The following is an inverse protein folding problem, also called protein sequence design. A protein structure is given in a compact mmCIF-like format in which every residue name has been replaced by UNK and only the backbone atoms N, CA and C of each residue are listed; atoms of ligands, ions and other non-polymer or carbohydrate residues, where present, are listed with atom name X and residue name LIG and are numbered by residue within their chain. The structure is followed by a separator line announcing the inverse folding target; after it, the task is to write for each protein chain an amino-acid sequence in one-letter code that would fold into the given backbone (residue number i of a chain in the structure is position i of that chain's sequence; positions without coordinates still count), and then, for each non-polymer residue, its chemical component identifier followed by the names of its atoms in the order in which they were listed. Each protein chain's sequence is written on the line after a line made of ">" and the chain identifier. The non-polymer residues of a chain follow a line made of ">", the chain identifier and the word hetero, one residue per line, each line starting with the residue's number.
data_IF_300128917161
#
_entry.id   IF_300128917161
#
_cell.length_a   1.000
_cell.length_b   1.000
_cell.length_c   1.000
_cell.angle_alpha   90.00
_cell.angle_beta   90.00
_cell.angle_gamma   90.00
#
_symmetry.space_group_name_H-M   'P 1'
#
loop_
_entity.id
_entity.type
_entity.pdbx_description
1 polymer ?
#
# COMPACT_ATOMS: atom_id res chain seq x y z
N UNK A 1 34.55 19.72 -55.92
CA UNK A 1 35.40 19.85 -54.92
C UNK A 1 34.59 19.59 -53.98
N UNK A 2 35.35 18.43 -53.18
CA UNK A 2 34.76 17.89 -51.88
C UNK A 2 35.16 19.06 -50.33
N UNK A 3 34.33 19.49 -50.21
CA UNK A 3 34.81 20.37 -48.73
C UNK A 3 35.52 18.94 -47.50
N UNK A 4 36.70 19.20 -47.38
CA UNK A 4 37.12 18.16 -46.04
C UNK A 4 36.53 18.46 -44.85
N UNK A 5 35.86 18.23 -43.81
CA UNK A 5 35.64 18.38 -42.52
C UNK A 5 36.82 18.96 -41.42
N UNK A 6 36.93 20.09 -41.19
CA UNK A 6 37.98 20.10 -40.07
C UNK A 6 38.13 19.35 -38.78
N UNK A 7 38.97 19.06 -38.18
CA UNK A 7 38.87 18.53 -36.53
C UNK A 7 38.32 19.12 -35.84
N UNK A 8 38.61 20.40 -35.94
CA UNK A 8 38.15 21.36 -34.71
C UNK A 8 36.24 21.78 -35.00
N UNK A 9 35.85 21.54 -36.49
CA UNK A 9 34.55 21.76 -36.22
C UNK A 9 33.63 20.91 -35.84
N UNK A 10 34.46 19.26 -35.87
CA UNK A 10 33.75 18.23 -35.34
C UNK A 10 33.66 18.16 -33.80
N UNK A 11 34.98 19.16 -33.15
CA UNK A 11 35.13 18.57 -31.94
C UNK A 11 34.15 19.85 -31.61
N UNK A 12 33.75 21.18 -32.17
CA UNK A 12 32.91 22.23 -31.12
C UNK A 12 31.62 21.80 -31.47
N UNK A 13 31.15 20.74 -32.55
CA UNK A 13 29.89 19.81 -32.44
C UNK A 13 29.81 19.39 -31.45
N UNK A 14 30.45 18.28 -30.93
CA UNK A 14 30.49 17.24 -30.33
C UNK A 14 30.71 17.74 -28.82
N UNK A 15 31.58 18.72 -28.43
CA UNK A 15 31.58 19.88 -27.22
C UNK A 15 30.01 20.69 -26.96
N UNK A 16 28.84 21.39 -28.27
CA UNK A 16 27.96 21.72 -27.82
C UNK A 16 26.73 20.46 -27.71
N UNK A 17 26.78 19.61 -28.33
CA UNK A 17 25.80 18.36 -27.38
C UNK A 17 26.28 17.27 -26.71
N UNK A 18 27.16 17.68 -25.90
CA UNK A 18 27.87 17.24 -24.64
C UNK A 18 26.97 18.37 -23.81
N UNK A 19 27.10 19.83 -23.74
CA UNK A 19 26.89 20.60 -22.76
C UNK A 19 25.30 19.99 -23.03
N UNK A 20 24.35 20.41 -24.21
CA UNK A 20 22.98 20.29 -24.36
C UNK A 20 22.47 19.18 -23.39
N UNK A 21 23.19 17.70 -23.70
CA UNK A 21 23.04 16.71 -23.37
C UNK A 21 23.29 16.16 -21.98
N UNK A 22 24.24 17.40 -21.26
CA UNK A 22 24.52 17.50 -19.75
C UNK A 22 23.11 17.98 -18.97
N UNK A 23 22.74 19.36 -19.68
CA UNK A 23 21.43 19.63 -18.91
C UNK A 23 20.17 19.11 -19.31
N UNK A 24 19.86 18.55 -20.41
CA UNK A 24 18.73 17.75 -20.73
C UNK A 24 18.52 16.06 -19.82
N UNK A 25 19.63 15.47 -20.07
CA UNK A 25 19.56 14.68 -19.06
C UNK A 25 18.92 14.50 -17.70
N UNK A 26 19.42 15.35 -17.08
CA UNK A 26 18.98 15.29 -15.30
C UNK A 26 17.08 15.84 -15.41
N UNK A 27 17.27 16.78 -16.63
CA UNK A 27 15.32 17.31 -16.18
C UNK A 27 14.30 15.87 -17.03
N UNK A 28 14.97 15.00 -18.47
CA UNK A 28 14.27 13.75 -18.82
C UNK A 28 14.18 13.55 -17.66
N UNK A 29 15.11 12.93 -16.91
CA UNK A 29 14.83 12.12 -15.45
C UNK A 29 13.58 12.46 -14.78
N UNK A 30 13.80 13.49 -14.36
CA UNK A 30 12.71 14.22 -13.36
C UNK A 30 11.12 14.44 -14.04
N UNK A 31 11.07 14.86 -15.11
CA UNK A 31 10.02 14.55 -16.07
C UNK A 31 9.21 13.43 -16.35
N UNK A 32 10.36 12.24 -16.55
CA UNK A 32 9.45 10.71 -16.86
C UNK A 32 9.19 10.44 -15.53
N UNK A 33 10.25 10.24 -14.13
CA UNK A 33 9.11 10.25 -12.52
C UNK A 33 8.03 10.94 -12.39
N UNK A 34 7.97 12.45 -12.74
CA UNK A 34 6.65 12.93 -12.78
C UNK A 34 5.44 12.36 -13.46
N UNK A 35 6.35 12.06 -14.73
CA UNK A 35 4.86 10.91 -15.35
C UNK A 35 4.19 10.07 -15.17
N UNK A 36 5.66 8.97 -14.42
CA UNK A 36 5.17 7.52 -13.39
C UNK A 36 4.40 7.98 -12.48
N UNK A 37 4.52 9.31 -11.48
CA UNK A 37 3.96 9.63 -10.35
C UNK A 37 2.45 9.90 -10.84
N UNK A 38 2.29 10.56 -12.25
CA UNK A 38 0.93 11.20 -12.74
C UNK A 38 -0.02 9.44 -13.22
N UNK A 39 0.76 8.95 -13.51
CA UNK A 39 -0.27 7.97 -13.64
C UNK A 39 -0.44 6.85 -13.35
N UNK A 40 0.34 6.46 -12.13
CA UNK A 40 -0.08 6.04 -10.62
C UNK A 40 -1.27 6.66 -9.85
N UNK A 41 -0.99 7.84 -9.53
CA UNK A 41 -1.87 9.00 -9.13
C UNK A 41 -3.59 8.37 -10.09
N UNK A 42 -3.52 8.69 -11.26
CA UNK A 42 -4.53 8.18 -11.96
C UNK A 42 -4.98 6.81 -11.54
N UNK A 43 -3.98 6.05 -11.59
CA UNK A 43 -4.55 4.13 -11.37
C UNK A 43 -5.53 4.29 -9.84
N UNK A 44 -4.65 4.87 -8.56
CA UNK A 44 -5.23 5.21 -7.77
C UNK A 44 -6.62 5.47 -7.89
N UNK A 45 -7.24 6.58 -8.18
CA UNK A 45 -7.75 7.56 -8.32
C UNK A 45 -9.52 6.18 -9.01
N UNK A 46 -8.81 5.90 -10.03
CA UNK A 46 -9.62 4.96 -10.77
C UNK A 46 -10.21 3.30 -9.32
N UNK A 47 -9.20 3.14 -8.76
CA UNK A 47 -9.33 2.11 -7.69
C UNK A 47 -10.38 2.42 -7.08
N UNK A 48 -9.98 3.76 -6.33
CA UNK A 48 -10.77 4.32 -5.44
C UNK A 48 -12.51 4.77 -5.99
N UNK A 49 -12.42 5.00 -7.32
CA UNK A 49 -13.85 5.15 -7.70
C UNK A 49 -14.24 3.39 -7.70
N UNK A 50 -13.46 2.61 -7.98
CA UNK A 50 -14.12 1.14 -7.82
C UNK A 50 -14.52 0.56 -6.43
N UNK A 51 -13.96 0.62 -5.44
CA UNK A 51 -14.12 0.95 -3.74
C UNK A 51 -15.25 1.13 -3.70
N UNK A 52 -15.89 2.85 -4.61
CA UNK A 52 -17.05 3.23 -4.21
C UNK A 52 -18.13 2.29 -5.01
N UNK A 53 -17.96 1.91 -6.13
CA UNK A 53 -18.85 1.21 -6.72
C UNK A 53 -19.35 -0.22 -6.07
N UNK A 54 -18.13 -0.90 -5.74
CA UNK A 54 -17.81 -2.05 -4.82
C UNK A 54 -18.71 -1.84 -3.39
N UNK A 55 -18.77 -0.73 -3.20
CA UNK A 55 -19.65 -0.54 -1.46
C UNK A 55 -20.99 -0.23 -1.96
N UNK A 56 -21.08 0.60 -3.21
CA UNK A 56 -22.78 0.82 -3.51
C UNK A 56 -23.44 -0.89 -3.92
N UNK A 57 -23.08 -1.97 -4.49
CA UNK A 57 -23.28 -3.28 -4.43
C UNK A 57 -23.13 -4.04 -3.35
N UNK A 58 -22.56 -3.84 -2.20
CA UNK A 58 -21.94 -4.16 -1.22
C UNK A 58 -22.93 -3.97 0.46
N UNK A 59 -23.98 -3.32 0.44
CA UNK A 59 -24.40 -2.83 1.73
C UNK A 59 -23.93 -1.54 2.28
N UNK A 60 -22.94 -1.32 1.80
CA UNK A 60 -22.03 -0.28 2.21
C UNK A 60 -20.72 -0.32 3.24
N UNK A 61 -20.13 -1.61 2.93
CA UNK A 61 -19.62 -2.48 3.62
C UNK A 61 -18.03 -2.51 3.04
N UNK A 62 -16.99 -1.87 3.45
CA UNK A 62 -15.82 -2.30 2.85
C UNK A 62 -15.56 -4.16 2.33
N UNK A 63 -14.20 -4.35 1.36
CA UNK A 63 -14.05 -5.81 1.08
C UNK A 63 -13.07 -6.15 2.04
N UNK A 64 -13.38 -7.59 2.41
CA UNK A 64 -12.43 -8.10 3.59
C UNK A 64 -10.97 -8.06 3.07
N UNK A 65 -10.36 -7.53 4.03
CA UNK A 65 -8.85 -7.90 4.17
C UNK A 65 -8.37 -8.99 3.74
N UNK A 66 -8.93 -10.09 4.67
CA UNK A 66 -8.80 -11.66 4.72
C UNK A 66 -9.69 -11.97 4.81
N UNK A 67 -9.82 -13.57 4.61
CA UNK A 67 -10.86 -14.23 4.10
C UNK A 67 -10.94 -14.99 5.34
N UNK A 68 -12.67 -15.72 5.40
CA UNK A 68 -13.09 -16.11 6.48
C UNK A 68 -12.89 -18.03 5.88
N UNK A 69 -12.28 -18.89 7.12
CA UNK A 69 -12.61 -20.48 6.77
C UNK A 69 -13.82 -20.97 7.25
N UNK A 70 -14.03 -21.86 6.88
CA UNK A 70 -15.58 -22.56 6.38
C UNK A 70 -15.89 -22.87 8.25
N UNK A 71 -15.48 -22.63 9.26
CA UNK A 71 -15.04 -23.08 10.86
C UNK A 71 -15.52 -21.87 11.04
N UNK A 72 -15.89 -20.91 10.41
CA UNK A 72 -16.14 -19.38 11.11
C UNK A 72 -14.99 -18.51 11.75
N UNK A 73 -13.62 -19.26 11.47
CA UNK A 73 -12.32 -18.53 11.96
C UNK A 73 -11.99 -17.66 10.97
N UNK A 74 -11.54 -15.92 11.48
CA UNK A 74 -10.73 -15.40 9.75
C UNK A 74 -9.02 -16.18 10.07
N UNK A 75 -8.63 -15.96 8.67
CA UNK A 75 -7.52 -16.45 8.71
C UNK A 75 -6.56 -15.51 8.39
N UNK A 76 -5.26 -15.80 9.41
CA UNK A 76 -4.05 -14.98 10.03
C UNK A 76 -3.52 -13.96 8.77
N UNK A 77 -3.56 -14.60 7.49
CA UNK A 77 -3.23 -14.45 6.07
C UNK A 77 -3.51 -12.89 5.36
N UNK A 78 -2.46 -12.27 5.38
CA UNK A 78 -3.18 -10.88 5.40
C UNK A 78 -2.38 -10.67 3.96
N UNK A 79 -1.63 -11.41 3.32
CA UNK A 79 -1.16 -11.70 1.72
C UNK A 79 -2.20 -12.26 1.20
N UNK A 80 -2.79 -12.19 -0.24
CA UNK A 80 -3.20 -13.31 -0.76
C UNK A 80 -3.15 -13.13 -2.07
N UNK A 81 -2.74 -13.92 -3.22
CA UNK A 81 -2.95 -14.56 -4.21
C UNK A 81 -3.68 -13.27 -5.42
N UNK A 82 -3.11 -12.39 -6.39
CA UNK A 82 -3.89 -11.34 -7.14
C UNK A 82 -3.59 -11.86 -8.38
N UNK A 83 -4.31 -12.47 -9.69
CA UNK A 83 -5.22 -12.70 -9.51
C UNK A 83 -5.61 -14.15 -8.59
N UNK A 84 -6.69 -14.40 -8.31
CA UNK A 84 -7.01 -15.46 -7.00
C UNK A 84 -6.83 -16.88 -8.15
N UNK A 85 -6.12 -18.14 -7.66
CA UNK A 85 -5.80 -19.20 -8.22
C UNK A 85 -4.48 -18.88 -9.41
N UNK A 86 -3.98 -17.60 -9.13
CA UNK A 86 -2.44 -17.38 -9.52
C UNK A 86 -1.27 -17.99 -8.89
N UNK A 87 -1.02 -18.37 -7.51
CA UNK A 87 -0.45 -18.83 -6.41
C UNK A 87 -0.73 -20.71 -6.82
N UNK A 88 0.53 -21.20 -7.03
CA UNK A 88 -0.33 -22.62 -7.08
C UNK A 88 0.89 -23.91 -6.07
N UNK A 89 1.21 -23.15 -5.00
CA UNK A 89 2.19 -23.32 -4.10
C UNK A 89 1.64 -23.03 -2.88
N UNK A 90 2.41 -24.20 -2.02
CA UNK A 90 2.06 -23.57 -0.25
C UNK A 90 0.34 -23.64 0.13
N UNK A 91 -0.25 -23.85 -0.54
CA UNK A 91 -1.28 -24.57 0.22
C UNK A 91 -2.43 -23.01 -0.39
N UNK A 92 -2.36 -22.49 -1.64
CA UNK A 92 -3.03 -21.67 -2.03
C UNK A 92 -3.32 -22.26 -2.99
N UNK A 93 -3.45 -23.40 -3.61
CA UNK A 93 -3.93 -24.07 -4.74
C UNK A 93 -5.12 -24.83 -4.10
N UNK A 94 -5.11 -25.35 -2.98
CA UNK A 94 -6.58 -25.68 -2.52
C UNK A 94 -7.84 -24.94 -3.25
N UNK A 95 -8.93 -26.00 -3.61
CA UNK A 95 -10.20 -25.56 -4.19
C UNK A 95 -10.87 -23.76 -2.90
N UNK A 96 -10.72 -24.90 -1.85
CA UNK A 96 -11.38 -24.10 -0.19
C UNK A 96 -10.81 -22.95 -0.22
N UNK A 97 -9.37 -22.15 -0.59
CA UNK A 97 -8.78 -21.72 0.14
C UNK A 97 -8.75 -20.71 -1.55
N UNK A 98 -8.77 -21.39 -2.84
CA UNK A 98 -8.82 -19.85 -3.87
C UNK A 98 -10.62 -19.27 -3.54
N UNK A 99 -11.63 -20.18 -3.32
CA UNK A 99 -12.78 -19.90 -3.26
C UNK A 99 -12.75 -18.53 -2.34
N UNK A 100 -12.02 -18.89 -1.01
CA UNK A 100 -11.77 -18.16 0.36
C UNK A 100 -10.95 -16.62 -0.48
N UNK A 101 -9.93 -17.00 -1.14
CA UNK A 101 -9.09 -15.78 -1.59
C UNK A 101 -10.36 -15.12 -2.55
N UNK A 102 -11.25 -15.00 -3.45
CA UNK A 102 -11.96 -14.72 -4.26
C UNK A 102 -12.49 -13.70 -3.18
N UNK A 103 -12.92 -13.53 -2.05
CA UNK A 103 -13.76 -12.41 -1.33
C UNK A 103 -12.89 -11.53 -0.75
N UNK A 104 -11.39 -11.38 -0.81
CA UNK A 104 -10.42 -10.90 -0.58
C UNK A 104 -10.68 -9.33 -1.30
N UNK A 105 -10.06 -8.17 -0.95
CA UNK A 105 -10.43 -6.94 -1.78
C UNK A 105 -10.07 -6.86 -2.82
N UNK A 106 -8.32 -7.59 -3.78
CA UNK A 106 -7.51 -7.33 -4.22
C UNK A 106 -8.68 -8.02 -5.73
N UNK A 107 -9.79 -9.28 -5.49
CA UNK A 107 -10.44 -9.93 -6.07
C UNK A 107 -11.37 -9.33 -6.14
N UNK A 108 -11.88 -9.01 -5.16
CA UNK A 108 -13.40 -9.03 -5.05
C UNK A 108 -14.06 -7.09 -5.72
N UNK A 109 -12.46 -6.50 -5.86
CA UNK A 109 -13.06 -4.70 -6.35
C UNK A 109 -12.67 -5.07 -8.24
N UNK A 110 -12.02 -6.66 -8.63
CA UNK A 110 -11.79 -6.65 -9.99
C UNK A 110 -12.82 -6.05 -10.74
N UNK A 111 -14.37 -6.69 -10.59
CA UNK A 111 -15.17 -6.61 -11.39
C UNK A 111 -15.71 -4.90 -11.89
N UNK A 112 -15.09 -4.05 -10.99
CA UNK A 112 -15.56 -2.57 -10.67
C UNK A 112 -14.51 -1.74 -11.43
N UNK A 113 -13.06 -2.41 -12.06
CA UNK A 113 -12.29 -1.79 -12.55
C UNK A 113 -11.52 -2.47 -14.14
N UNK A 114 -11.32 -1.59 -14.36
CA UNK A 114 -10.83 -2.07 -15.87
C UNK A 114 -9.66 -3.79 -15.97
N UNK A 115 -8.58 -3.47 -15.39
CA UNK A 115 -7.82 -4.15 -15.83
C UNK A 115 -6.44 -4.60 -14.08
N UNK A 116 -5.91 -5.34 -14.36
CA UNK A 116 -5.12 -5.79 -13.05
C UNK A 116 -4.01 -4.68 -13.17
N UNK A 117 -3.75 -3.93 -14.03
CA UNK A 117 -2.14 -2.81 -14.08
C UNK A 117 -2.47 -1.68 -13.11
N UNK A 118 -3.84 -1.54 -12.86
CA UNK A 118 -4.23 -0.45 -12.20
C UNK A 118 -3.87 -0.54 -10.35
N UNK A 119 -3.55 -1.96 -10.34
CA UNK A 119 -2.81 -1.59 -8.84
C UNK A 119 -1.47 -1.84 -8.71
N UNK A 120 -0.86 -1.66 -10.04
CA UNK A 120 0.54 -1.13 -10.59
C UNK A 120 1.09 0.35 -9.83
N UNK A 121 2.18 0.24 -9.02
CA UNK A 121 3.52 1.02 -9.51
C UNK A 121 3.97 1.44 -10.50
N UNK A 122 3.41 2.64 -11.40
CA UNK A 122 3.83 2.18 -12.45
C UNK A 122 5.44 3.00 -12.65
N UNK A 123 6.52 1.91 -13.54
CA UNK A 123 7.42 1.88 -13.45
C UNK A 123 8.85 1.55 -11.91
N UNK A 124 7.79 0.93 -11.15
CA UNK A 124 8.53 0.47 -9.77
C UNK A 124 9.21 -0.61 -10.04
N UNK A 125 10.08 -1.44 -9.46
CA UNK A 125 10.56 -2.80 -9.62
C UNK A 125 9.59 -3.80 -8.88
N UNK A 126 9.73 -5.22 -9.54
CA UNK A 126 9.08 -6.35 -8.89
C UNK A 126 9.61 -7.25 -7.76
N UNK A 127 8.52 -7.56 -6.90
CA UNK A 127 9.67 -8.47 -5.51
C UNK A 127 7.99 -9.27 -5.67
N UNK A 128 9.09 -11.16 -5.88
CA UNK A 128 8.21 -12.23 -5.70
C UNK A 128 8.40 -12.80 -4.07
N UNK A 129 7.71 -13.20 -3.11
CA UNK A 129 8.07 -14.20 -2.53
C UNK A 129 8.15 -15.50 -3.33
N UNK A 130 8.45 -16.13 -2.66
CA UNK A 130 9.01 -17.94 -3.08
C UNK A 130 7.44 -18.91 -3.42
N UNK A 131 7.17 -18.65 -4.54
CA UNK A 131 5.53 -19.09 -4.94
C UNK A 131 6.27 -19.50 -6.36
N UNK A 132 5.45 -20.46 -6.57
CA UNK A 132 5.25 -21.10 -7.90
C UNK A 132 3.92 -20.55 -8.77
N UNK A 133 3.84 -20.81 -10.04
CA UNK A 133 2.55 -19.61 -10.36
C UNK A 133 1.88 -20.47 -11.12
N UNK A 134 0.37 -20.36 -12.03
CA UNK A 134 -0.54 -21.63 -12.08
C UNK A 134 0.49 -20.56 -13.91
N UNK A 135 0.27 -21.69 -14.71
CA UNK A 135 0.79 -21.52 -16.24
C UNK A 135 -0.51 -20.90 -17.01
N UNK A 136 -1.90 -21.15 -16.32
CA UNK A 136 -3.15 -20.20 -17.22
C UNK A 136 -3.23 -19.18 -16.64
N UNK A 137 -3.26 -18.57 -15.36
CA UNK A 137 -3.47 -17.30 -14.85
C UNK A 137 -2.88 -16.68 -14.39
N UNK A 138 -1.88 -15.61 -15.35
CA UNK A 138 -1.09 -14.44 -15.37
C UNK A 138 -0.98 -13.98 -13.74
N UNK A 139 -0.13 -13.69 -12.89
CA UNK A 139 0.14 -12.89 -12.13
C UNK A 139 -0.14 -11.61 -12.40
N UNK A 140 -0.67 -10.82 -11.39
CA UNK A 140 -1.11 -9.25 -11.39
C UNK A 140 0.34 -8.76 -10.63
N UNK A 141 0.51 -7.39 -10.74
CA UNK A 141 1.34 -6.64 -10.23
C UNK A 141 0.87 -5.48 -9.33
N UNK A 142 1.49 -5.87 -8.25
CA UNK A 142 -0.20 -5.21 -7.36
C UNK A 142 1.57 -4.20 -5.95
N UNK A 143 1.12 -3.03 -5.69
CA UNK A 143 1.78 -2.06 -5.14
C UNK A 143 0.93 -1.34 -4.01
N UNK A 144 -0.87 -1.73 -4.29
CA UNK A 144 -1.30 -0.90 -3.30
C UNK A 144 -1.74 -2.57 -2.95
N UNK A 145 -2.00 -1.86 -1.33
CA UNK A 145 -2.83 -2.15 0.15
C UNK A 145 -3.76 -1.92 0.59
N UNK A 146 -4.12 -2.39 0.63
CA UNK A 146 -5.94 -2.20 1.48
C UNK A 146 -5.07 -2.37 3.13
N UNK A 147 -5.94 -0.87 3.28
CA UNK A 147 -5.74 -0.63 5.12
C UNK A 147 -7.43 -1.76 5.65
N UNK A 148 -6.48 -2.28 6.36
CA UNK A 148 -6.85 -3.88 6.72
C UNK A 148 -8.08 -3.29 7.81
N UNK A 149 -8.05 -1.78 8.74
CA UNK A 149 -8.62 -1.45 9.64
C UNK A 149 -9.88 -1.03 8.98
N UNK A 150 -10.54 -1.41 7.75
CA UNK A 150 -11.30 -0.56 6.96
C UNK A 150 -12.12 -2.19 6.83
N UNK A 151 -11.26 -3.83 7.37
CA UNK A 151 -12.22 -4.93 7.38
C UNK A 151 -13.59 -4.92 7.70
N UNK A 152 -14.70 -5.47 6.55
CA UNK A 152 -15.99 -5.42 7.34
C UNK A 152 -16.64 -4.12 7.58
N UNK A 153 -15.63 -2.99 7.82
CA UNK A 153 -16.32 -1.76 8.05
C UNK A 153 -17.53 -1.29 7.14
N UNK A 154 -18.13 0.05 8.02
CA UNK A 154 -19.27 0.54 6.82
C UNK A 154 -18.84 1.92 6.99
N UNK A 155 -18.89 2.47 5.76
CA UNK A 155 -18.27 3.91 5.29
C UNK A 155 -19.06 5.16 6.79
N UNK A 156 -20.16 4.49 7.09
CA UNK A 156 -21.03 5.48 7.67
C UNK A 156 -19.58 5.66 9.88
N UNK A 157 -19.19 4.65 10.08
CA UNK A 157 -18.26 4.45 10.90
C UNK A 157 -17.30 5.35 10.93
N UNK A 158 -16.49 5.92 9.83
CA UNK A 158 -15.46 6.86 9.41
C UNK A 158 -15.68 8.33 10.21
N UNK A 159 -14.54 8.62 10.82
CA UNK A 159 -15.07 9.85 11.49
C UNK A 159 -14.52 11.11 10.43
N UNK A 160 -13.19 11.05 9.58
CA UNK A 160 -12.66 11.93 8.94
C UNK A 160 -12.51 11.29 7.24
N UNK A 161 -13.38 10.96 6.61
CA UNK A 161 -13.48 10.30 5.04
C UNK A 161 -11.93 10.83 4.48
N UNK A 162 -12.11 12.16 4.56
CA UNK A 162 -10.75 13.20 4.07
C UNK A 162 -9.33 12.61 4.29
N UNK A 163 -9.51 11.93 5.78
CA UNK A 163 -8.17 11.89 5.95
C UNK A 163 -7.88 10.70 5.81
N UNK A 164 -8.49 9.46 6.30
CA UNK A 164 -7.91 8.44 6.45
C UNK A 164 -7.78 7.35 4.89
N UNK A 165 -6.73 6.47 5.11
CA UNK A 165 -6.45 6.35 3.74
C UNK A 165 -7.32 4.45 3.83
N UNK A 166 -7.79 4.56 2.58
CA UNK A 166 -8.24 2.90 2.08
C UNK A 166 -7.06 2.45 1.33
N UNK A 167 -6.42 3.12 0.57
CA UNK A 167 -5.72 2.35 0.13
C UNK A 167 -3.78 3.34 -0.64
N UNK A 168 -2.79 2.24 0.03
CA UNK A 168 -1.38 3.22 0.04
C UNK A 168 -0.64 2.07 -0.19
N UNK A 169 0.97 2.47 -1.03
CA UNK A 169 1.49 1.55 -1.33
C UNK A 169 2.24 0.88 -0.10
N UNK A 170 1.73 -0.42 0.43
CA UNK A 170 2.23 -0.87 1.57
C UNK A 170 3.33 -1.58 0.96
N UNK A 171 3.77 -2.14 -0.02
CA UNK A 171 5.07 -2.57 -0.20
C UNK A 171 6.18 -1.85 -0.33
N UNK A 172 6.09 -0.25 -0.29
CA UNK A 172 6.96 0.48 -0.53
C UNK A 172 6.82 1.06 -2.26
N UNK A 173 8.59 0.50 -2.36
CA UNK A 173 8.88 1.00 -4.17
C UNK A 173 8.84 -0.13 -4.65
N UNK A 174 8.13 -0.79 -4.54
CA UNK A 174 8.11 -2.22 -5.39
C UNK A 174 6.80 -2.84 -5.26
N UNK A 175 6.55 -3.64 -6.62
CA UNK A 175 5.56 -4.00 -6.99
C UNK A 175 5.51 -5.84 -6.83
N UNK A 176 4.15 -5.95 -5.98
CA UNK A 176 4.31 -7.67 -5.49
C UNK A 176 4.14 -7.99 -7.07
N UNK A 177 4.33 -9.47 -6.92
CA UNK A 177 4.06 -10.26 -8.16
C UNK A 177 2.88 -11.41 -7.19
N UNK A 178 2.03 -11.69 -8.33
CA UNK A 178 1.03 -12.24 -7.81
C UNK A 178 0.13 -12.14 -6.56
N UNK A 179 0.81 -11.05 -5.37
CA UNK A 179 -0.18 -11.05 -4.48
C UNK A 179 0.04 -9.91 -3.71
N UNK A 180 -2.04 -9.48 -3.30
CA UNK A 180 -1.72 -8.54 -2.64
C UNK A 180 -1.75 -8.67 -1.17
N UNK A 181 -1.68 -7.28 -0.85
CA UNK A 181 -2.26 -7.41 1.04
C UNK A 181 -2.86 -6.29 1.49
N UNK A 182 -3.44 -6.87 2.75
CA UNK A 182 -3.63 -5.79 3.49
C UNK A 182 -2.64 -5.10 4.84
N UNK A 183 -2.45 -4.40 5.09
CA UNK A 183 -1.78 -3.52 5.78
C UNK A 183 -2.54 -1.98 6.76
N UNK A 184 -2.23 -1.62 7.68
CA UNK A 184 -2.11 -2.96 8.80
C UNK A 184 -3.82 -3.55 8.59
N UNK A 185 -3.61 -4.87 9.05
CA UNK A 185 -4.52 -5.87 9.55
C UNK A 185 -4.80 -6.12 11.01
N UNK A 186 -6.30 -6.00 11.36
CA UNK A 186 -6.84 -6.58 12.59
C UNK A 186 -6.13 -7.57 12.58
N UNK A 187 -6.41 -7.82 14.00
CA UNK A 187 -5.50 -9.00 15.05
C UNK A 187 -6.85 -10.09 15.38
N UNK A 188 -7.37 -11.14 14.28
CA UNK A 188 -8.78 -11.30 14.22
C UNK A 188 -8.09 -13.20 14.90
N UNK A 189 -7.20 -13.79 15.45
CA UNK A 189 -6.94 -15.11 16.20
C UNK A 189 -8.34 -15.89 16.43
N UNK A 190 -9.63 -15.54 16.07
CA UNK A 190 -10.47 -16.28 17.30
C UNK A 190 -11.96 -16.44 16.01
N UNK A 191 -12.89 -17.11 16.45
CA UNK A 191 -14.30 -16.75 15.65
C UNK A 191 -15.06 -15.73 16.20
N UNK A 192 -15.77 -15.02 15.45
CA UNK A 192 -16.87 -13.90 16.05
C UNK A 192 -16.01 -12.25 14.38
N UNK A 193 -16.97 -11.30 14.88
CA UNK A 193 -16.94 -9.95 14.27
C UNK A 193 -15.99 -9.76 14.58
N UNK A 194 -15.25 -9.52 12.83
CA UNK A 194 -13.93 -9.19 13.25
C UNK A 194 -13.92 -7.54 12.76
N UNK A 195 -13.88 -6.66 13.47
CA UNK A 195 -14.39 -5.35 13.10
C UNK A 195 -13.37 -4.56 14.05
N UNK A 196 -13.02 -3.43 13.34
CA UNK A 196 -12.18 -1.85 13.98
C UNK A 196 -13.06 -1.89 14.97
N UNK A 197 -12.47 -1.70 16.73
CA UNK A 197 -13.19 -0.88 17.73
C UNK A 197 -11.71 -0.18 18.23
N UNK A 198 -12.09 1.08 18.46
CA UNK A 198 -11.16 2.23 19.04
C UNK A 198 -10.88 1.91 20.22
N UNK A 199 -11.52 1.07 21.08
CA UNK A 199 -11.43 1.08 22.86
C UNK A 199 -11.13 -0.43 23.09
N UNK A 200 -11.27 -1.44 22.04
CA UNK A 200 -10.70 -2.91 22.51
C UNK A 200 -10.62 -3.34 21.43
N UNK A 201 -10.06 -4.75 22.09
CA UNK A 201 -9.49 -5.61 20.76
C UNK A 201 -10.40 -5.44 19.58
N UNK A 202 -10.13 -5.65 18.41
CA UNK A 202 -10.99 -6.04 17.41
C UNK A 202 -12.44 -7.34 17.61
N UNK A 203 -12.41 -8.12 18.08
CA UNK A 203 -13.01 -9.14 18.85
C UNK A 203 -13.13 -9.50 20.41
N UNK A 204 -14.14 -9.61 20.92
CA UNK A 204 -14.09 -9.95 22.32
C UNK A 204 -12.61 -11.11 22.56
N UNK A 205 -12.10 -10.86 23.37
CA UNK A 205 -11.40 -11.48 24.33
C UNK A 205 -9.88 -11.91 23.34
N UNK A 206 -10.08 -10.68 22.24
CA UNK A 206 -8.48 -11.04 21.01
C UNK A 206 -7.43 -10.27 22.12
N UNK A 207 -6.15 -10.69 21.69
CA UNK A 207 -4.87 -10.42 22.07
C UNK A 207 -4.97 -8.74 22.41
N UNK A 208 -3.85 -8.19 23.23
CA UNK A 208 -3.72 -6.74 23.52
C UNK A 208 -3.09 -5.93 22.22
N UNK A 209 -2.67 -6.69 21.23
CA UNK A 209 -2.01 -5.78 19.70
C UNK A 209 -3.14 -5.21 18.59
N UNK A 210 -4.58 -5.28 19.09
CA UNK A 210 -5.41 -4.32 18.50
C UNK A 210 -5.29 -4.75 16.66
N UNK A 211 -3.90 -4.38 16.15
CA UNK A 211 -3.61 -4.74 14.44
C UNK A 211 -2.06 -4.94 14.26
N UNK A 212 -1.90 -5.99 13.62
CA UNK A 212 -0.21 -6.54 12.98
C UNK A 212 -0.56 -5.61 11.70
N UNK A 213 1.06 -5.16 12.09
CA UNK A 213 1.77 -4.06 10.87
C UNK A 213 2.64 -5.29 9.78
N UNK A 214 2.20 -5.57 8.81
CA UNK A 214 3.22 -6.35 7.60
C UNK A 214 4.57 -5.32 7.40
N UNK A 215 5.47 -5.85 7.09
CA UNK A 215 6.05 -5.01 6.41
C UNK A 215 6.64 -6.04 5.35
N UNK A 216 6.52 -5.94 4.01
CA UNK A 216 7.09 -7.19 3.03
C UNK A 216 8.52 -6.49 2.62
N UNK A 217 9.35 -6.07 3.32
CA UNK A 217 11.18 -6.30 3.00
C UNK A 217 11.87 -4.92 3.67
N UNK A 218 12.89 -4.82 2.20
CA UNK A 218 13.34 -3.47 2.53
C UNK A 218 13.33 -2.31 1.33
N UNK A 219 12.44 -2.29 1.11
CA UNK A 219 11.93 -1.58 -0.24
C UNK A 219 11.79 -0.20 0.72
N UNK A 220 12.00 0.91 -0.18
CA UNK A 220 11.98 2.25 -0.34
C UNK A 220 10.42 2.54 0.78
N UNK A 221 10.10 3.06 1.40
CA UNK A 221 8.62 3.54 1.55
C UNK A 221 8.37 5.17 0.42
N UNK A 222 9.66 5.35 -0.42
CA UNK A 222 8.98 6.54 -1.05
C UNK A 222 8.95 5.72 -2.50
N UNK A 223 7.77 6.36 -2.92
CA UNK A 223 8.11 5.64 -4.54
C UNK A 223 8.31 6.99 -5.15
N UNK A 224 7.81 7.95 -5.77
CA UNK A 224 8.30 9.02 -6.42
C UNK A 224 8.45 10.50 -5.79
N UNK A 225 9.96 10.55 -5.68
CA UNK A 225 10.85 11.09 -4.83
C UNK A 225 10.73 10.87 -3.56
N UNK A 226 10.22 11.38 -2.41
CA UNK A 226 10.01 11.53 -1.04
C UNK A 226 8.00 11.48 -0.83
N UNK A 227 7.76 11.17 -2.09
CA UNK A 227 5.83 10.99 -2.14
C UNK A 227 5.14 9.49 -2.23
N UNK A 228 4.13 9.34 -1.37
CA UNK A 228 3.30 8.26 -2.12
C UNK A 228 1.79 8.25 -2.90
N UNK A 229 1.66 7.55 -3.43
CA UNK A 229 0.18 7.95 -3.52
C UNK A 229 -0.63 7.20 -2.91
N UNK A 230 -1.95 7.91 -1.69
CA UNK A 230 -3.09 7.51 -1.02
C UNK A 230 -4.23 7.77 -1.82
N UNK A 231 -5.15 6.89 -1.26
CA UNK A 231 -6.29 6.91 -1.61
C UNK A 231 -7.36 6.87 -0.46
N UNK A 232 -7.91 7.69 0.11
CA UNK A 232 -8.89 7.52 1.02
C UNK A 232 -10.01 7.70 1.00
N UNK A 233 -11.08 7.01 2.54
CA UNK A 233 -11.99 7.12 1.98
C UNK A 233 -13.13 7.33 1.38
N UNK A 234 -13.02 9.24 1.52
CA UNK A 234 -13.46 9.95 0.54
C UNK A 234 -13.56 9.67 -0.95
N UNK A 235 -12.85 8.78 -1.66
CA UNK A 235 -12.15 8.29 -2.83
C UNK A 235 -11.35 9.21 -3.68
N UNK A 236 -10.99 10.12 -2.67
CA UNK A 236 -9.82 10.98 -3.49
C UNK A 236 -8.47 10.77 -3.56
N UNK A 237 -7.82 10.11 -4.74
CA UNK A 237 -6.50 9.79 -4.37
C UNK A 237 -5.30 11.42 -4.52
N UNK A 238 -4.75 11.38 -3.80
CA UNK A 238 -3.91 12.51 -3.34
C UNK A 238 -2.27 11.91 -2.94
N UNK A 239 -1.49 12.47 -3.67
CA UNK A 239 0.59 12.51 -3.64
C UNK A 239 0.40 13.14 -2.02
N UNK A 240 0.73 12.11 -0.75
CA UNK A 240 1.46 12.87 0.05
C UNK A 240 3.09 12.67 0.06
N UNK A 241 3.50 13.94 0.80
CA UNK A 241 4.90 13.88 1.10
C UNK A 241 5.05 12.61 2.53
N UNK A 242 5.76 11.64 2.54
CA UNK A 242 6.66 11.32 3.72
C UNK A 242 7.92 11.97 4.23
N UNK A 243 7.20 12.49 5.62
CA UNK A 243 7.98 13.88 6.25
C UNK A 243 8.87 12.95 6.93
N UNK A 244 9.81 12.39 6.75
CA UNK A 244 10.83 11.21 7.53
C UNK A 244 11.63 11.86 8.29
N UNK A 245 11.77 11.90 10.05
CA UNK A 245 12.77 12.42 10.70
C UNK A 245 14.36 10.80 10.03
N UNK A 246 15.33 11.66 9.88
CA UNK A 246 15.78 10.23 9.07
C UNK A 246 16.50 9.77 11.39
N UNK A 247 16.64 8.22 10.68
CA UNK A 247 16.75 7.69 12.42
C UNK A 247 18.53 8.35 12.76
N UNK A 248 19.09 8.63 14.01
CA UNK A 248 18.54 8.51 15.12
C UNK A 248 18.57 10.09 15.98
N UNK A 249 17.43 11.21 15.04
CA UNK A 249 17.04 12.46 15.64
C UNK A 249 15.98 11.86 16.29
N UNK A 250 16.32 12.30 17.77
CA UNK A 250 15.32 11.98 18.90
C UNK A 250 13.90 11.83 18.75
N UNK A 251 13.32 11.54 18.98
CA UNK A 251 11.28 11.30 19.28
C UNK A 251 10.70 12.81 19.46
N UNK A 252 10.72 13.21 18.64
CA UNK A 252 9.68 14.23 18.73
C UNK A 252 8.75 13.97 18.08
N UNK A 253 7.48 14.73 18.86
CA UNK A 253 6.00 13.41 18.89
C UNK A 253 5.05 14.38 17.96
N UNK A 254 5.29 15.51 17.16
CA UNK A 254 4.19 16.26 16.65
C UNK A 254 3.46 15.97 15.30
N UNK A 255 3.89 14.68 14.95
CA UNK A 255 3.27 14.27 13.53
C UNK A 255 2.78 12.92 13.17
N UNK A 256 2.39 12.36 14.54
CA UNK A 256 1.95 10.77 14.25
C UNK A 256 0.84 10.37 13.19
N UNK A 257 -0.16 11.42 12.74
CA UNK A 257 -1.20 11.17 12.05
C UNK A 257 -1.12 11.54 10.50
N UNK A 258 0.20 12.17 10.42
CA UNK A 258 0.62 12.97 8.80
C UNK A 258 1.55 12.04 8.24
N UNK A 259 2.21 10.73 8.75
CA UNK A 259 2.79 10.13 7.85
C UNK A 259 2.57 8.55 8.68
N UNK A 260 2.79 7.47 7.90
CA UNK A 260 2.12 6.19 7.75
C UNK A 260 3.31 5.57 8.99
N UNK A 261 4.78 6.22 8.72
CA UNK A 261 5.67 5.95 9.42
C UNK A 261 6.08 6.71 10.87
N UNK A 262 6.78 5.93 11.49
CA UNK A 262 7.51 7.08 13.06
C UNK A 262 9.22 7.11 12.68
N UNK A 263 9.65 6.01 11.97
CA UNK A 263 11.23 6.00 11.17
C UNK A 263 11.39 5.09 9.98
N UNK A 264 12.09 5.81 9.15
CA UNK A 264 12.68 5.46 8.22
C UNK A 264 14.82 5.50 8.46
N UNK A 265 15.38 4.55 7.93
CA UNK A 265 16.34 4.01 7.25
C UNK A 265 16.96 5.74 6.15
N UNK A 266 18.07 6.09 6.12
CA UNK A 266 18.68 7.08 5.11
C UNK A 266 18.00 7.04 3.93
N UNK A 267 18.16 5.68 3.14
CA UNK A 267 17.57 4.86 2.28
C UNK A 267 16.41 4.84 1.63
N UNK A 268 15.03 5.53 3.18
CA UNK A 268 13.63 5.41 2.75
C UNK A 268 13.43 4.32 3.01
N UNK A 269 13.65 3.20 3.89
CA UNK A 269 13.47 2.06 4.86
C UNK A 269 12.10 2.20 5.55
N UNK A 270 11.33 1.71 5.82
CA UNK A 270 10.14 1.78 6.92
C UNK A 270 10.91 1.35 7.78
N UNK A 271 10.74 1.32 8.99
CA UNK A 271 11.25 0.76 10.49
C UNK A 271 10.42 1.10 11.44
N UNK A 272 9.73 1.64 11.93
CA UNK A 272 8.32 1.84 12.33
C UNK A 272 7.58 2.49 12.15
N UNK A 273 6.19 2.33 13.05
CA UNK A 273 4.94 3.29 12.62
C UNK A 273 4.74 3.93 13.90
N UNK A 274 3.72 4.79 13.62
CA UNK A 274 2.93 5.19 15.15
C UNK A 274 2.04 4.51 15.71
N UNK A 275 2.19 3.77 16.65
CA UNK A 275 0.88 2.95 17.51
C UNK A 275 -0.37 4.01 18.35
N UNK A 276 -1.14 4.04 18.13
CA UNK A 276 -2.41 5.22 18.37
C UNK A 276 -3.42 4.02 19.47
N UNK A 277 -3.92 4.10 21.08
CA UNK A 277 -5.01 3.66 21.42
C UNK A 277 -4.80 3.43 23.16
N UNK A 278 -5.78 2.62 23.71
CA UNK A 278 -6.29 2.51 25.11
C UNK A 278 -4.59 2.78 25.53
N UNK A 279 -4.11 3.26 26.87
CA UNK A 279 -3.04 3.52 27.77
C UNK A 279 -1.60 3.85 26.96
N UNK A 280 -1.99 3.94 25.28
CA UNK A 280 -0.27 4.54 24.66
C UNK A 280 -0.49 5.95 24.63
N UNK A 281 0.55 6.54 25.89
CA UNK A 281 0.92 7.88 26.25
C UNK A 281 2.44 7.64 25.31
N UNK A 282 2.26 9.21 24.26
CA UNK A 282 3.78 10.00 23.73
C UNK A 282 4.79 9.49 24.67
N UNK A 283 6.10 8.77 23.99
CA UNK A 283 7.41 7.97 24.97
C UNK A 283 6.72 7.01 25.91
N UNK A 284 5.67 6.34 26.31
CA UNK A 284 5.28 4.97 26.64
C UNK A 284 4.69 4.15 26.11
N UNK A 285 4.82 3.11 25.07
CA UNK A 285 4.42 2.28 24.34
C UNK A 285 3.92 0.86 25.43
N UNK A 286 2.82 1.14 25.93
CA UNK A 286 2.30 -0.69 26.74
C UNK A 286 1.58 -1.90 25.92
N UNK A 287 2.45 -2.42 25.33
CA UNK A 287 2.22 -3.21 24.36
C UNK A 287 1.01 -4.54 24.64
N UNK A 288 0.55 -4.30 26.35
CA UNK A 288 0.06 -4.79 26.85
C UNK A 288 -1.58 -4.22 26.32
N UNK A 289 -1.64 -3.05 25.71
CA UNK A 289 -3.21 -2.22 25.90
C UNK A 289 -3.26 -2.15 24.32
N UNK A 290 -4.41 -2.31 23.99
CA UNK A 290 -5.09 -2.43 22.85
C UNK A 290 -4.81 -0.89 22.09
N UNK A 291 -3.21 -1.06 20.57
CA UNK A 291 -3.31 0.16 19.61
C UNK A 291 -3.39 -0.09 18.11
N UNK A 292 -3.63 0.70 17.56
CA UNK A 292 -4.09 0.81 16.21
C UNK A 292 -2.66 1.43 15.30
N UNK A 293 -2.40 1.51 14.22
CA UNK A 293 -1.73 2.44 13.48
C UNK A 293 -2.26 3.57 13.78
N UNK A 294 -1.99 4.85 14.16
CA UNK A 294 -2.14 6.42 14.11
C UNK A 294 -3.16 6.56 12.59
N UNK A 295 -2.24 7.03 11.62
CA UNK A 295 -2.44 7.18 10.11
C UNK A 295 -3.46 6.73 9.49
N UNK A 296 -4.05 5.09 10.24
CA UNK A 296 -4.75 4.57 9.37
C UNK A 296 -6.28 4.25 10.13
N UNK A 297 -6.09 4.85 11.38
CA UNK A 297 -7.18 4.74 12.34
C UNK A 297 -8.73 5.22 11.22
N UNK A 298 -9.79 4.86 11.23
CA UNK A 298 -11.06 4.70 10.91
C UNK A 298 -11.64 6.33 11.83
N UNK A 299 -11.61 6.26 12.74
CA UNK A 299 -12.08 6.90 14.02
C UNK A 299 -10.81 8.37 13.99
N UNK A 300 -10.53 8.69 13.40
CA UNK A 300 -9.41 9.67 13.12
C UNK A 300 -9.76 10.99 12.86
N UNK A 301 -9.96 11.96 13.80
CA UNK A 301 -10.49 13.79 13.84
C UNK A 301 -9.73 14.92 13.03
N UNK A 302 -8.22 14.30 13.08
CA UNK A 302 -7.49 15.49 12.69
C UNK A 302 -5.94 14.35 12.03
#
# INVERSE_FOLDING_TARGET
>A
MKRAFTLIELLVVIAIIAILAAILFPVFAQAKEAAKKTATLSNCKQMGTGFAIYMTDSEDIFPLAFSQRAAGTWRWNTVHPTPSGTVNSGGWDSPEVIAQTNTQWANSIQPYIKNWQLYEAVGAGEYSYDATFSPTIAPAKTNLTMNGLFHKLGSGTIQSPSLVPILWPGAGKVNMKGRSFANPSLDCQAAGDCNFNPGAGSQPGGSAGGASFLNPGDASAWLYGKSIPVVRADTSAKNINIGLKIAPAAHEWPAINSDPWAQVTASGQPRSYWPCGTGHTVGNPKWDAVNYPCFFRPDRTE
#
